data_IF_062665535801
#
_entry.id   IF_062665535801
#
_cell.length_a   1.000
_cell.length_b   1.000
_cell.length_c   1.000
_cell.angle_alpha   90.00
_cell.angle_beta   90.00
_cell.angle_gamma   90.00
#
_symmetry.space_group_name_H-M   'P 1'
#
loop_
_entity.id
_entity.type
_entity.pdbx_description
1 polymer ?
#
# COMPACT_ATOMS: atom_id res chain seq x y z
N UNK A 1 -22.78 25.09 5.10
CA UNK A 1 -22.86 25.07 4.40
C UNK A 1 -21.43 23.49 3.99
N UNK A 2 -22.25 22.62 3.52
CA UNK A 2 -21.60 21.31 3.56
C UNK A 2 -20.58 21.14 2.50
N UNK A 3 -19.19 21.13 2.86
CA UNK A 3 -17.99 21.02 2.60
C UNK A 3 -17.98 19.24 1.91
N UNK A 4 -18.05 18.26 1.62
CA UNK A 4 -18.15 17.19 1.00
C UNK A 4 -16.40 17.11 0.47
N UNK A 5 -15.49 17.11 1.68
CA UNK A 5 -14.27 16.60 0.91
C UNK A 5 -14.38 15.45 0.51
N UNK A 6 -14.22 14.88 -1.11
CA UNK A 6 -15.03 13.79 -1.75
C UNK A 6 -14.36 12.67 -1.66
N UNK A 7 -14.96 11.67 -1.85
CA UNK A 7 -14.78 9.93 -1.62
C UNK A 7 -13.60 9.57 -2.39
N UNK A 8 -13.01 10.62 -3.23
CA UNK A 8 -11.22 10.13 -4.00
C UNK A 8 -10.21 10.47 -2.41
N UNK A 9 -10.05 11.12 -1.66
CA UNK A 9 -9.41 10.91 -0.45
C UNK A 9 -9.60 9.80 0.34
N UNK A 10 -11.13 9.15 0.70
CA UNK A 10 -11.28 8.36 1.34
C UNK A 10 -10.32 7.12 0.41
N UNK A 11 -10.56 6.70 -0.44
CA UNK A 11 -9.92 6.07 -1.60
C UNK A 11 -8.74 6.29 -1.49
N UNK A 12 -7.93 7.21 -1.60
CA UNK A 12 -6.27 7.53 -1.56
C UNK A 12 -5.90 6.54 -0.21
N UNK A 13 -6.40 6.49 1.14
CA UNK A 13 -6.15 5.84 2.46
C UNK A 13 -6.26 4.63 2.19
N UNK A 14 -7.31 4.24 1.43
CA UNK A 14 -7.34 2.38 1.56
C UNK A 14 -6.74 2.36 0.80
N UNK A 15 -6.40 2.83 -0.68
CA UNK A 15 -5.02 2.68 -1.70
C UNK A 15 -3.83 2.05 -0.47
N UNK A 16 -3.34 3.67 -0.29
CA UNK A 16 -2.23 3.32 0.62
C UNK A 16 -2.10 2.31 1.48
N UNK A 17 -3.25 2.43 2.40
CA UNK A 17 -3.44 0.77 3.33
C UNK A 17 -3.08 -0.50 2.93
N UNK A 18 -3.43 -0.26 1.40
CA UNK A 18 -3.31 -1.96 1.06
C UNK A 18 -2.10 -1.92 0.51
N UNK A 19 -1.56 -1.03 -0.55
CA UNK A 19 -0.20 -1.15 -1.00
C UNK A 19 1.14 -1.44 0.40
N UNK A 20 0.83 -0.90 1.72
CA UNK A 20 1.59 -1.34 2.84
C UNK A 20 1.62 -2.95 3.36
N UNK A 21 0.34 -3.65 2.75
CA UNK A 21 -0.21 -4.83 3.21
C UNK A 21 0.68 -6.20 2.39
N UNK A 22 1.15 -5.13 0.87
CA UNK A 22 2.14 -6.01 0.07
C UNK A 22 3.53 -6.42 1.04
N UNK A 23 4.54 -4.93 0.84
CA UNK A 23 5.88 -5.37 1.90
C UNK A 23 5.57 -6.51 3.19
N UNK A 24 4.64 -5.95 3.92
CA UNK A 24 4.00 -7.08 5.00
C UNK A 24 4.33 -8.51 4.84
N UNK A 25 3.08 -8.78 3.62
CA UNK A 25 3.02 -10.68 3.15
C UNK A 25 4.57 -10.48 2.81
N UNK A 26 5.36 -10.21 2.13
CA UNK A 26 6.63 -10.68 1.60
C UNK A 26 7.36 -10.70 2.97
N UNK A 27 7.39 -10.10 3.65
CA UNK A 27 8.18 -10.02 5.26
C UNK A 27 7.54 -11.46 5.83
N UNK A 28 6.17 -11.25 6.30
CA UNK A 28 5.73 -12.27 6.72
C UNK A 28 6.01 -13.84 6.02
N UNK A 29 6.05 -14.07 4.51
CA UNK A 29 6.33 -15.18 3.93
C UNK A 29 7.96 -15.66 3.99
N UNK A 30 8.66 -14.53 4.00
CA UNK A 30 9.94 -14.82 4.44
C UNK A 30 10.41 -15.35 5.86
N UNK A 31 9.89 -14.62 7.03
CA UNK A 31 9.86 -15.11 8.07
C UNK A 31 9.62 -16.35 8.44
N UNK A 32 8.26 -16.82 7.80
CA UNK A 32 7.57 -17.62 8.10
C UNK A 32 8.08 -19.08 7.25
N UNK A 33 9.22 -18.89 6.38
CA UNK A 33 9.49 -19.78 5.26
C UNK A 33 8.18 -20.21 4.54
N UNK A 34 7.57 -19.22 4.38
CA UNK A 34 6.22 -19.89 3.52
C UNK A 34 6.88 -20.47 2.19
N UNK A 35 7.22 -21.49 2.10
CA UNK A 35 7.10 -21.78 0.70
C UNK A 35 6.47 -22.36 0.02
N UNK A 36 6.15 -22.37 -1.23
CA UNK A 36 4.58 -23.34 -2.09
C UNK A 36 4.78 -24.48 -1.41
N UNK A 37 3.95 -24.49 -0.68
CA UNK A 37 3.40 -25.79 -0.37
C UNK A 37 2.09 -26.64 -1.48
N UNK A 38 1.54 -25.95 -2.32
CA UNK A 38 0.30 -26.14 -2.90
C UNK A 38 -1.42 -26.12 -2.44
N UNK A 39 -1.28 -25.25 -0.73
CA UNK A 39 -2.41 -25.54 -0.02
C UNK A 39 -2.59 -23.93 -0.12
N UNK A 40 -4.35 -24.21 0.11
CA UNK A 40 -5.38 -22.91 -0.35
C UNK A 40 -4.84 -21.63 0.08
N UNK A 41 -3.77 -21.58 1.32
CA UNK A 41 -3.19 -20.75 2.47
C UNK A 41 -2.61 -19.73 1.52
N UNK A 42 -1.56 -21.10 0.56
CA UNK A 42 -0.26 -20.00 -0.71
C UNK A 42 -1.44 -19.25 -1.68
N UNK A 43 -2.27 -20.30 -2.00
CA UNK A 43 -3.05 -19.45 -2.95
C UNK A 43 -3.41 -18.34 -2.90
N UNK A 44 -3.97 -18.11 -1.38
CA UNK A 44 -4.54 -16.67 -1.13
C UNK A 44 -3.80 -15.86 -0.89
N UNK A 45 -2.54 -15.84 -0.40
CA UNK A 45 -1.47 -15.06 -0.55
C UNK A 45 -1.24 -14.24 -2.23
N UNK A 46 -0.60 -15.59 -2.61
CA UNK A 46 -0.47 -15.15 -4.15
C UNK A 46 -1.60 -14.53 -4.92
N UNK A 47 -2.59 -14.64 -4.92
CA UNK A 47 -4.00 -13.80 -5.11
C UNK A 47 -4.04 -12.48 -4.60
N UNK A 48 -3.57 -12.45 -3.48
CA UNK A 48 -3.52 -11.02 -2.97
C UNK A 48 -2.55 -10.25 -3.79
N UNK A 49 -1.33 -10.51 -3.44
CA UNK A 49 -0.08 -10.16 -4.10
C UNK A 49 0.00 -9.95 -5.54
N UNK A 50 -0.44 -10.83 -6.00
CA UNK A 50 -0.75 -11.02 -8.04
C UNK A 50 -0.97 -9.70 -8.35
N UNK A 51 -1.61 -8.77 -7.88
CA UNK A 51 -1.68 -7.46 -8.68
C UNK A 51 -0.33 -6.47 -8.82
N UNK A 52 0.16 -6.67 -7.91
CA UNK A 52 1.25 -5.60 -7.61
C UNK A 52 2.75 -6.80 -8.23
N UNK A 53 2.81 -7.81 -8.04
CA UNK A 53 3.83 -8.58 -9.14
C UNK A 53 3.61 -8.56 -10.57
N UNK A 54 2.35 -8.13 -10.89
CA UNK A 54 1.95 -8.37 -12.58
C UNK A 54 2.23 -6.68 -13.12
N UNK A 55 2.83 -5.62 -11.94
CA UNK A 55 2.72 -4.17 -12.05
C UNK A 55 4.24 -4.33 -12.09
N UNK A 56 5.29 -5.08 -10.84
CA UNK A 56 6.62 -4.66 -11.49
C UNK A 56 6.92 -6.33 -12.24
N UNK A 57 6.37 -7.06 -12.85
CA UNK A 57 6.58 -8.25 -13.83
C UNK A 57 7.83 -7.59 -15.14
N UNK A 58 7.37 -6.54 -15.65
CA UNK A 58 8.25 -5.83 -16.82
C UNK A 58 9.98 -5.33 -16.33
N UNK A 59 10.02 -5.27 -15.43
CA UNK A 59 11.00 -4.54 -14.35
C UNK A 59 12.05 -5.46 -13.76
N UNK A 60 11.45 -7.16 -13.93
CA UNK A 60 11.92 -8.08 -12.84
C UNK A 60 13.41 -8.57 -13.24
N UNK A 61 13.47 -8.29 -14.62
CA UNK A 61 14.52 -9.24 -15.68
C UNK A 61 15.92 -8.12 -15.21
N UNK A 62 15.39 -6.85 -15.85
CA UNK A 62 15.84 -5.74 -15.73
C UNK A 62 16.80 -4.80 -14.61
N UNK A 63 16.00 -5.21 -13.50
CA UNK A 63 16.68 -4.41 -12.41
C UNK A 63 16.42 -5.56 -11.46
N UNK A 64 17.85 -5.28 -10.53
CA UNK A 64 17.62 -6.15 -9.46
C UNK A 64 16.50 -6.29 -8.55
N UNK A 65 16.14 -7.27 -7.67
CA UNK A 65 15.01 -7.01 -6.52
C UNK A 65 15.15 -5.60 -5.71
N UNK A 66 16.10 -6.05 -5.23
CA UNK A 66 16.76 -4.96 -4.14
C UNK A 66 16.19 -3.83 -4.36
N UNK A 67 16.55 -3.34 -5.91
CA UNK A 67 16.35 -1.62 -6.30
C UNK A 67 14.74 -1.53 -6.29
N UNK A 68 14.52 -2.13 -7.18
CA UNK A 68 12.80 -2.05 -7.65
C UNK A 68 11.85 -2.18 -5.88
N UNK A 69 12.39 -3.33 -5.22
CA UNK A 69 11.62 -2.75 -3.57
C UNK A 69 11.76 -1.72 -2.90
N UNK A 70 13.38 -1.01 -3.05
CA UNK A 70 13.30 0.43 -2.50
C UNK A 70 12.80 1.46 -3.22
N UNK A 71 12.78 1.33 -4.29
CA UNK A 71 11.72 2.38 -5.08
C UNK A 71 10.78 2.54 -4.75
N UNK A 72 10.10 1.08 -4.51
CA UNK A 72 8.71 0.66 -3.88
C UNK A 72 8.43 1.22 -2.57
N UNK A 73 9.76 1.46 -1.65
CA UNK A 73 8.79 1.52 -0.64
C UNK A 73 9.48 3.04 -0.12
N UNK A 74 9.62 3.72 -1.28
CA UNK A 74 10.15 5.29 -0.74
C UNK A 74 9.15 5.94 -1.28
N UNK A 75 8.55 5.36 -2.58
CA UNK A 75 7.14 6.07 -3.59
C UNK A 75 5.92 5.67 -2.17
N UNK A 76 5.70 4.49 -1.49
CA UNK A 76 5.14 4.29 -0.64
C UNK A 76 4.76 5.05 0.64
N UNK A 77 6.49 5.50 0.93
CA UNK A 77 6.88 6.58 1.93
C UNK A 77 5.97 7.87 1.65
N UNK A 78 6.50 8.24 0.25
CA UNK A 78 6.24 9.24 0.30
C UNK A 78 4.34 9.70 0.00
N UNK A 79 4.24 8.63 -0.53
CA UNK A 79 2.53 8.84 -0.99
C UNK A 79 1.85 8.80 0.56
N UNK A 80 2.10 7.83 1.57
CA UNK A 80 1.94 8.21 2.75
C UNK A 80 1.83 9.49 3.49
N UNK A 81 3.02 10.39 3.10
CA UNK A 81 3.23 11.29 3.96
C UNK A 81 2.35 12.21 3.46
N UNK A 82 2.13 12.38 1.88
CA UNK A 82 1.51 12.91 1.26
C UNK A 82 -0.07 12.90 1.75
N UNK A 83 -0.75 11.68 1.91
CA UNK A 83 -2.13 11.30 2.62
C UNK A 83 -2.10 11.82 4.02
N UNK A 84 -1.17 11.92 4.95
CA UNK A 84 -1.13 12.53 6.34
C UNK A 84 -1.23 13.77 6.06
N UNK A 85 -0.31 14.64 5.28
CA UNK A 85 -0.30 15.81 5.18
C UNK A 85 -1.75 16.44 4.84
N UNK A 86 -2.25 15.71 3.85
CA UNK A 86 -3.75 16.22 3.57
C UNK A 86 -4.73 15.75 4.38
N UNK A 87 -4.57 14.71 5.22
CA UNK A 87 -5.60 14.11 5.92
C UNK A 87 -5.59 15.44 7.46
N UNK A 88 -4.44 15.94 7.96
CA UNK A 88 -3.99 16.93 8.87
C UNK A 88 -5.09 17.88 8.71
N UNK A 89 -4.70 18.69 7.21
CA UNK A 89 -4.98 19.83 6.38
C UNK A 89 -6.56 19.84 6.29
N UNK A 90 -7.37 18.41 6.46
CA UNK A 90 -8.96 18.48 6.74
C UNK A 90 -9.53 18.21 7.54
N UNK A 91 -8.91 17.86 8.89
CA UNK A 91 -9.54 18.36 10.28
C UNK A 91 -10.65 19.22 10.06
N UNK A 92 -11.88 18.79 11.05
CA UNK A 92 -12.95 19.17 11.48
C UNK A 92 -12.83 20.96 11.71
N UNK A 93 -13.65 21.47 11.22
CA UNK A 93 -14.43 23.32 11.94
C UNK A 93 -14.19 22.62 13.18
N UNK A 94 -13.53 23.70 13.61
CA UNK A 94 -13.28 23.89 15.23
C UNK A 94 -14.72 24.42 15.68
N UNK A 95 -14.71 23.82 16.53
CA UNK A 95 -15.90 24.24 16.96
C UNK A 95 -15.72 25.85 18.53
N UNK A 96 -15.32 26.66 17.76
CA UNK A 96 -15.64 27.62 17.87
C UNK A 96 -16.29 28.67 17.69
N UNK A 97 -17.94 28.72 18.27
CA UNK A 97 -18.60 29.46 17.79
C UNK A 97 -19.76 29.26 18.37
N UNK A 98 -19.90 30.38 19.87
CA UNK A 98 -21.07 30.53 20.68
C UNK A 98 -22.50 29.01 20.95
#
# INVERSE_FOLDING_TARGET
MTNPRPKRYTLLIWITGYLWTVPAAIALSRVLDWQYDGDIGWWIVMAYTAPIMMLTEPFGSAIPFVAYTMAYIIVLLAMTLWVVQNWDAGGLPSGDGS
#
